data_IF_203463994758
#
_entry.id   IF_203463994758
#
_cell.length_a   1.000
_cell.length_b   1.000
_cell.length_c   1.000
_cell.angle_alpha   90.00
_cell.angle_beta   90.00
_cell.angle_gamma   90.00
#
_symmetry.space_group_name_H-M   'P 1'
#
loop_
_entity.id
_entity.type
_entity.pdbx_description
1 polymer ?
#
# COMPACT_ATOMS: atom_id res chain seq x y z
N UNK A 1 -33.41 14.22 2.49
CA UNK A 1 -32.12 14.75 2.00
C UNK A 1 -30.52 14.03 2.05
N UNK A 2 -30.14 14.38 1.53
CA UNK A 2 -28.92 13.46 1.06
C UNK A 2 -28.02 13.74 2.38
N UNK A 3 -27.23 12.47 2.76
CA UNK A 3 -26.46 12.97 3.91
C UNK A 3 -25.09 13.03 3.39
N UNK A 4 -24.69 14.50 3.89
CA UNK A 4 -23.62 15.23 3.73
C UNK A 4 -22.69 15.06 4.63
N UNK A 5 -21.20 14.46 4.43
CA UNK A 5 -20.24 14.33 5.55
C UNK A 5 -19.26 15.49 5.18
N UNK A 6 -18.84 15.62 6.56
CA UNK A 6 -17.50 16.70 6.67
C UNK A 6 -16.19 16.00 6.00
N UNK A 7 -16.10 14.34 6.17
CA UNK A 7 -15.20 13.52 5.66
C UNK A 7 -15.75 12.12 5.12
N UNK A 8 -15.41 12.03 3.88
CA UNK A 8 -15.33 10.68 3.36
C UNK A 8 -13.65 9.91 3.49
N UNK A 9 -13.52 9.25 3.94
CA UNK A 9 -12.41 7.98 3.91
C UNK A 9 -12.23 7.12 2.97
N UNK A 10 -11.14 6.69 1.99
CA UNK A 10 -11.36 5.92 1.00
C UNK A 10 -10.38 4.76 1.43
N UNK A 11 -10.61 3.73 2.15
CA UNK A 11 -9.95 2.39 2.20
C UNK A 11 -10.10 2.70 3.44
N UNK A 12 -9.87 1.64 4.66
CA UNK A 12 -9.75 1.42 5.65
C UNK A 12 -8.68 0.34 5.79
N UNK A 13 -7.63 0.32 5.06
CA UNK A 13 -5.83 0.10 5.76
C UNK A 13 -5.34 1.16 7.06
N UNK A 14 -4.30 0.76 7.37
CA UNK A 14 -3.64 1.69 8.40
C UNK A 14 -3.72 3.14 8.37
N UNK A 15 -4.00 3.68 7.23
CA UNK A 15 -3.84 5.05 6.95
C UNK A 15 -5.52 5.38 7.24
N UNK A 16 -6.25 4.93 6.74
CA UNK A 16 -8.08 5.23 6.51
C UNK A 16 -8.93 5.06 8.11
N UNK A 17 -8.07 3.76 9.07
CA UNK A 17 -8.22 3.54 9.92
C UNK A 17 -7.72 4.58 11.20
N UNK A 18 -6.40 4.98 10.78
CA UNK A 18 -5.59 6.11 11.38
C UNK A 18 -6.56 7.65 11.66
N UNK A 19 -7.08 7.79 10.39
CA UNK A 19 -7.39 8.96 9.58
C UNK A 19 -9.26 8.92 10.90
N UNK A 20 -9.57 7.67 10.76
CA UNK A 20 -11.07 7.72 11.13
C UNK A 20 -10.76 7.55 12.81
N UNK A 21 -9.98 7.09 13.43
CA UNK A 21 -9.72 7.16 14.87
C UNK A 21 -9.74 9.24 15.24
N UNK A 22 -8.87 10.04 14.47
CA UNK A 22 -8.65 10.88 14.56
C UNK A 22 -9.88 11.85 14.47
N UNK A 23 -10.65 11.35 12.84
CA UNK A 23 -11.88 12.18 12.65
C UNK A 23 -12.90 12.08 13.80
N UNK A 24 -13.12 10.93 14.05
CA UNK A 24 -13.70 11.19 15.19
C UNK A 24 -13.95 11.76 16.71
N UNK A 25 -12.15 11.87 17.12
CA UNK A 25 -12.00 12.37 18.01
C UNK A 25 -11.88 13.89 17.62
N UNK A 26 -11.60 14.57 16.53
CA UNK A 26 -12.21 15.80 16.04
C UNK A 26 -13.60 16.10 15.67
N UNK A 27 -14.34 15.43 15.81
CA UNK A 27 -15.85 15.16 16.03
C UNK A 27 -16.68 15.60 14.40
N UNK A 28 -15.77 14.81 13.42
CA UNK A 28 -16.24 15.28 12.50
C UNK A 28 -17.12 14.09 11.82
N UNK A 29 -18.26 14.20 11.25
CA UNK A 29 -19.18 13.45 10.51
C UNK A 29 -18.69 13.16 9.41
N UNK A 30 -17.69 11.28 9.64
CA UNK A 30 -17.39 10.87 8.70
C UNK A 30 -17.40 9.87 8.49
N UNK A 31 -17.61 9.23 7.16
CA UNK A 31 -17.29 8.00 6.63
C UNK A 31 -16.17 7.09 6.16
N UNK A 32 -16.19 5.80 6.52
CA UNK A 32 -15.39 5.23 5.96
C UNK A 32 -15.65 4.27 5.18
N UNK A 33 -15.25 4.57 3.73
CA UNK A 33 -15.67 3.17 2.09
C UNK A 33 -14.80 2.39 2.16
N UNK A 34 -15.12 0.72 1.87
CA UNK A 34 -13.99 0.01 1.94
C UNK A 34 -14.37 -1.14 1.03
N UNK A 35 -14.24 -1.58 -0.13
CA UNK A 35 -14.45 -2.44 -0.97
C UNK A 35 -14.59 -3.98 -0.64
N UNK A 36 -13.84 -4.10 0.18
CA UNK A 36 -13.38 -5.20 0.59
C UNK A 36 -14.20 -5.57 2.45
N UNK A 37 -14.46 -6.60 2.43
CA UNK A 37 -15.39 -6.78 3.59
C UNK A 37 -14.72 -7.18 5.06
N UNK A 38 -13.55 -7.06 5.09
CA UNK A 38 -12.45 -7.05 6.26
C UNK A 38 -11.35 -5.41 6.06
N UNK A 39 -11.63 -4.71 6.90
CA UNK A 39 -10.82 -3.53 7.09
C UNK A 39 -9.10 -4.14 7.63
N UNK A 40 -8.34 -3.38 7.14
CA UNK A 40 -6.97 -3.36 7.73
C UNK A 40 -6.20 -3.82 6.35
N UNK A 41 -6.40 -4.00 4.86
CA UNK A 41 -5.64 -3.14 4.01
C UNK A 41 -4.53 -4.73 4.02
N UNK A 42 -3.35 -4.40 3.40
CA UNK A 42 -2.42 -5.31 3.49
C UNK A 42 -1.65 -5.71 4.64
N UNK A 43 -2.22 -5.38 5.53
CA UNK A 43 -1.68 -5.77 7.14
C UNK A 43 -2.43 -7.21 7.38
N UNK A 44 -3.45 -7.14 6.33
CA UNK A 44 -4.24 -9.04 7.02
C UNK A 44 -3.37 -10.17 6.23
N UNK A 45 -2.27 -9.63 5.68
CA UNK A 45 -1.74 -10.68 5.45
C UNK A 45 -0.28 -11.15 5.36
N UNK A 46 0.18 -10.11 6.34
CA UNK A 46 1.48 -9.76 6.99
C UNK A 46 1.52 -10.99 8.42
N UNK A 47 2.56 -12.26 8.20
CA UNK A 47 2.09 -13.03 9.20
C UNK A 47 2.53 -12.31 10.43
N UNK A 48 3.22 -11.76 10.80
CA UNK A 48 4.03 -11.63 11.95
C UNK A 48 4.72 -9.85 11.87
N UNK A 49 4.39 -8.77 12.63
CA UNK A 49 4.86 -7.05 12.88
C UNK A 49 5.56 -6.93 13.77
N UNK A 50 6.81 -7.27 13.15
CA UNK A 50 7.95 -6.91 14.71
C UNK A 50 8.38 -5.08 14.52
N UNK A 51 7.63 -4.50 13.66
CA UNK A 51 8.32 -3.35 13.89
C UNK A 51 7.07 -2.13 13.92
N UNK A 52 6.08 -2.44 14.82
CA UNK A 52 4.76 -1.47 15.34
C UNK A 52 5.12 -1.59 16.54
N UNK A 53 5.30 0.17 16.90
CA UNK A 53 6.06 0.17 18.33
C UNK A 53 4.79 -0.07 19.00
N UNK A 54 5.18 -0.83 20.23
CA UNK A 54 4.20 -1.46 21.16
C UNK A 54 3.13 -2.78 21.26
N UNK A 55 3.30 -3.20 20.18
CA UNK A 55 2.83 -4.69 19.59
C UNK A 55 3.80 -5.46 18.73
N UNK A 56 4.86 -6.01 19.89
CA UNK A 56 6.19 -6.82 18.75
C UNK A 56 5.21 -7.90 18.49
N UNK A 57 5.44 -8.43 17.54
CA UNK A 57 5.03 -10.20 17.27
C UNK A 57 3.67 -10.24 17.07
N UNK A 58 3.31 -9.01 16.59
CA UNK A 58 1.93 -9.35 16.72
C UNK A 58 1.91 -9.56 15.58
N UNK A 59 0.39 -10.33 14.90
CA UNK A 59 -0.42 -11.46 13.76
C UNK A 59 -0.73 -9.97 13.16
N UNK A 60 -0.56 -9.72 11.48
CA UNK A 60 -1.25 -8.83 10.86
C UNK A 60 -2.53 -8.77 10.92
N UNK A 61 -3.22 -9.83 10.81
CA UNK A 61 -4.64 -9.97 11.03
C UNK A 61 -5.67 -8.96 12.28
N UNK A 62 -4.39 -9.60 13.36
CA UNK A 62 -4.80 -9.34 14.82
C UNK A 62 -4.63 -7.55 14.43
N UNK A 63 -3.50 -7.28 14.42
CA UNK A 63 -3.31 -5.99 14.20
C UNK A 63 -4.13 -4.82 13.91
N UNK A 64 -4.90 -5.30 12.74
CA UNK A 64 -6.05 -4.26 11.67
C UNK A 64 -6.83 -4.34 12.47
N UNK A 65 -7.60 -6.14 12.92
CA UNK A 65 -8.96 -5.98 13.65
C UNK A 65 -8.85 -5.25 14.73
N UNK A 66 -7.62 -4.80 15.67
CA UNK A 66 -7.19 -3.68 16.79
C UNK A 66 -7.68 -2.50 16.42
N UNK A 67 -6.87 -2.07 15.01
CA UNK A 67 -7.38 -0.91 14.96
C UNK A 67 -9.08 -0.71 14.40
N UNK A 68 -9.37 -1.66 13.46
CA UNK A 68 -10.57 -1.51 13.33
C UNK A 68 -11.52 -1.92 14.83
N UNK A 69 -11.42 -2.30 15.40
CA UNK A 69 -12.04 -2.19 16.64
C UNK A 69 -11.75 -0.64 17.54
N UNK A 70 -10.76 0.03 17.19
CA UNK A 70 -10.74 1.09 18.00
C UNK A 70 -11.64 2.22 17.08
N UNK A 71 -11.60 2.40 16.01
CA UNK A 71 -12.84 2.72 15.11
C UNK A 71 -14.34 3.00 15.87
N UNK A 72 -14.49 1.34 15.79
CA UNK A 72 -15.48 1.71 16.25
C UNK A 72 -16.10 2.11 17.47
N UNK A 73 -15.17 1.67 18.58
CA UNK A 73 -15.36 2.26 19.96
C UNK A 73 -15.36 3.65 19.71
N UNK A 74 -14.92 4.21 19.23
CA UNK A 74 -15.14 6.15 18.43
C UNK A 74 -16.17 6.86 17.93
N UNK A 75 -16.66 5.37 17.13
CA UNK A 75 -18.19 5.70 16.66
C UNK A 75 -17.91 5.69 15.23
N UNK A 76 -16.91 4.97 14.49
CA UNK A 76 -16.27 5.37 13.37
C UNK A 76 -17.50 4.69 11.92
N UNK A 77 -18.36 5.36 10.93
CA UNK A 77 -19.15 5.01 10.65
C UNK A 77 -18.59 3.94 9.31
N UNK A 78 -19.00 2.81 8.45
CA UNK A 78 -18.25 2.20 7.91
C UNK A 78 -19.27 1.89 6.58
N UNK A 79 -18.93 2.43 5.33
CA UNK A 79 -19.78 1.60 3.90
C UNK A 79 -18.67 0.57 3.11
N UNK A 80 -19.29 -0.42 3.30
CA UNK A 80 -18.60 -1.64 1.72
C UNK A 80 -19.49 -1.19 0.47
N UNK A 81 -18.45 -0.36 -0.42
CA UNK A 81 -18.58 0.10 -1.73
C UNK A 81 -17.50 0.56 -2.33
N UNK A 82 -17.14 0.41 -3.69
CA UNK A 82 -16.27 0.26 -4.48
C UNK A 82 -16.32 1.87 -5.32
N UNK A 83 -15.91 2.95 -5.15
CA UNK A 83 -15.88 4.08 -5.67
C UNK A 83 -15.03 4.20 -6.81
N UNK A 84 -15.94 4.51 -7.87
CA UNK A 84 -16.01 4.61 -9.14
C UNK A 84 -15.39 6.06 -9.89
N UNK A 85 -15.87 6.68 -9.25
CA UNK A 85 -15.59 7.95 -9.60
C UNK A 85 -15.80 9.30 -8.53
N UNK A 86 -15.07 10.55 -8.81
CA UNK A 86 -15.56 11.56 -7.99
C UNK A 86 -14.77 12.46 -8.19
N UNK A 87 -16.24 13.36 -8.31
CA UNK A 87 -16.23 14.69 -8.76
C UNK A 87 -16.59 15.72 -8.31
N UNK A 88 -16.57 17.37 -8.36
CA UNK A 88 -17.17 18.65 -8.01
C UNK A 88 -18.67 18.28 -7.87
N UNK A 89 -19.43 18.12 -6.85
CA UNK A 89 -21.11 18.63 -7.31
C UNK A 89 -21.17 19.41 -7.61
N UNK A 90 -22.28 19.66 -8.57
CA UNK A 90 -22.72 20.08 -9.96
C UNK A 90 -22.19 20.23 -11.13
N UNK A 91 -20.63 19.55 -11.36
CA UNK A 91 -20.59 19.45 -12.53
C UNK A 91 -21.16 18.45 -13.46
N UNK A 92 -21.81 17.99 -12.99
CA UNK A 92 -23.35 16.62 -13.72
C UNK A 92 -23.87 17.94 -14.00
N UNK A 93 -24.52 18.88 -14.31
CA UNK A 93 -25.80 19.81 -14.23
C UNK A 93 -27.01 19.51 -13.76
N UNK A 94 -27.19 18.32 -12.52
CA UNK A 94 -27.80 17.93 -11.86
C UNK A 94 -28.07 18.72 -10.60
N UNK A 95 -29.18 19.40 -10.87
CA UNK A 95 -29.09 20.92 -9.67
C UNK A 95 -29.40 20.67 -8.24
N UNK A 96 -28.20 20.10 -7.73
CA UNK A 96 -28.11 19.66 -6.13
C UNK A 96 -27.47 20.79 -5.52
N UNK A 97 -27.14 22.08 -6.05
CA UNK A 97 -26.15 23.08 -6.00
C UNK A 97 -27.16 23.96 -5.22
N UNK A 98 -27.92 24.03 -4.53
CA UNK A 98 -28.98 24.78 -4.16
C UNK A 98 -28.34 24.90 -2.74
N UNK A 99 -27.74 24.29 -1.75
CA UNK A 99 -27.11 24.05 -0.69
C UNK A 99 -25.78 25.06 -0.84
N UNK A 100 -24.87 24.64 -1.95
CA UNK A 100 -23.73 25.49 -1.83
C UNK A 100 -23.56 26.55 -2.73
N UNK A 101 -24.75 27.30 -3.00
CA UNK A 101 -24.98 28.92 -3.59
C UNK A 101 -25.20 29.52 -2.17
N UNK A 102 -25.26 29.45 -1.24
CA UNK A 102 -25.32 30.56 -0.12
C UNK A 102 -23.51 30.88 -0.11
N UNK A 103 -23.21 31.56 -1.19
CA UNK A 103 -22.51 32.56 -1.45
C UNK A 103 -21.37 33.14 -0.30
N UNK A 104 -19.89 32.72 -0.05
CA UNK A 104 -19.27 33.43 0.70
C UNK A 104 -17.63 31.77 1.07
N UNK A 105 -17.34 31.54 -0.21
CA UNK A 105 -15.89 30.88 -0.43
C UNK A 105 -15.82 29.72 0.68
N UNK A 106 -17.63 28.99 0.65
CA UNK A 106 -17.56 27.66 1.66
C UNK A 106 -16.56 26.80 1.50
N UNK A 107 -16.27 25.60 1.45
CA UNK A 107 -15.65 24.50 1.15
C UNK A 107 -15.95 23.82 -0.06
N UNK A 108 -15.75 23.11 -1.15
CA UNK A 108 -16.26 22.22 -2.45
C UNK A 108 -16.76 21.01 -1.80
N UNK A 109 -17.96 20.89 -2.52
CA UNK A 109 -18.87 19.86 -2.45
C UNK A 109 -18.40 18.80 -2.91
N UNK A 110 -18.07 17.48 -2.67
CA UNK A 110 -17.34 16.48 -3.42
C UNK A 110 -18.79 15.32 -3.41
N UNK A 111 -19.01 14.70 -4.95
CA UNK A 111 -19.59 13.45 -5.12
C UNK A 111 -18.57 12.62 -5.37
N UNK A 112 -19.32 11.11 -4.66
CA UNK A 112 -18.07 10.17 -4.55
C UNK A 112 -19.48 9.04 -5.31
N UNK A 113 -18.94 8.45 -6.22
CA UNK A 113 -19.78 7.88 -7.42
C UNK A 113 -19.58 6.36 -6.95
N UNK A 114 -20.02 5.07 -5.81
CA UNK A 114 -19.54 3.92 -5.80
C UNK A 114 -20.41 3.05 -7.03
N UNK A 115 -20.34 1.41 -6.28
CA UNK A 115 -21.43 1.00 -7.18
C UNK A 115 -22.29 0.54 -6.67
N UNK A 116 -22.44 0.53 -5.58
CA UNK A 116 -23.69 0.68 -4.32
C UNK A 116 -24.45 1.79 -4.45
N UNK A 117 -23.61 3.23 -4.61
CA UNK A 117 -24.77 4.59 -3.98
C UNK A 117 -23.76 6.00 -4.16
N UNK A 118 -24.08 6.68 -3.87
CA UNK A 118 -23.53 7.90 -3.68
C UNK A 118 -23.86 8.81 -3.13
N UNK A 119 -22.46 9.00 -2.66
CA UNK A 119 -21.76 9.88 -1.42
C UNK A 119 -21.36 11.39 -1.49
N UNK A 120 -22.08 12.19 -0.18
CA UNK A 120 -21.49 13.39 -0.47
C UNK A 120 -20.72 13.75 1.02
N UNK A 121 -19.40 14.75 0.34
CA UNK A 121 -18.10 14.82 1.48
C UNK A 121 -17.70 16.59 1.38
N UNK A 122 -17.54 17.13 2.41
CA UNK A 122 -16.77 18.38 2.33
C UNK A 122 -15.44 18.11 2.19
N UNK A 123 -14.64 17.15 2.37
CA UNK A 123 -13.67 16.76 2.30
C UNK A 123 -13.30 15.11 2.18
N UNK A 124 -12.24 15.09 1.11
CA UNK A 124 -12.37 13.22 1.28
C UNK A 124 -10.50 12.73 1.45
N UNK A 125 -10.12 12.06 2.09
CA UNK A 125 -9.14 11.35 2.17
C UNK A 125 -9.01 10.19 1.61
N UNK A 126 -8.12 9.68 0.32
CA UNK A 126 -7.36 8.85 -0.30
C UNK A 126 -7.18 7.92 0.33
N UNK A 127 -6.96 6.87 0.79
CA UNK A 127 -6.02 6.16 1.84
C UNK A 127 -6.07 4.62 1.42
N UNK A 128 -6.12 4.43 -0.27
CA UNK A 128 -6.73 3.19 -1.00
C UNK A 128 -5.38 2.48 -0.94
N UNK A 129 -4.31 3.02 -0.49
CA UNK A 129 -3.16 2.03 -0.21
C UNK A 129 -2.17 2.08 -1.36
N UNK A 130 -1.09 1.04 -1.60
CA UNK A 130 -0.59 0.30 -2.92
C UNK A 130 -0.70 -1.30 -3.14
N UNK A 131 -0.31 -1.78 -3.80
CA UNK A 131 -0.30 -3.14 -3.87
C UNK A 131 1.07 -3.70 -4.89
N UNK A 132 1.89 -4.53 -4.10
CA UNK A 132 3.09 -5.34 -4.97
C UNK A 132 2.53 -5.96 -6.31
N UNK A 133 3.50 -5.45 -6.96
CA UNK A 133 3.47 -5.89 -8.38
C UNK A 133 3.94 -7.50 -8.48
N UNK A 134 3.14 -8.42 -9.14
CA UNK A 134 3.25 -9.73 -9.34
C UNK A 134 4.41 -10.00 -10.07
N UNK A 135 4.64 -11.41 -10.25
CA UNK A 135 5.81 -11.44 -11.40
C UNK A 135 4.96 -12.05 -12.65
N UNK A 136 3.66 -12.43 -12.44
CA UNK A 136 2.45 -13.49 -13.18
C UNK A 136 2.94 -14.58 -13.63
N UNK A 137 3.80 -15.26 -13.11
CA UNK A 137 4.24 -16.53 -12.84
C UNK A 137 3.52 -17.72 -12.80
N UNK A 138 3.59 -18.64 -13.13
CA UNK A 138 2.73 -20.09 -13.19
C UNK A 138 3.38 -20.45 -11.21
N UNK A 139 2.61 -20.66 -10.13
CA UNK A 139 2.69 -21.48 -8.90
C UNK A 139 2.57 -20.07 -8.01
N UNK A 140 3.18 -18.55 -8.28
CA UNK A 140 3.10 -17.29 -7.71
C UNK A 140 1.65 -17.32 -6.55
N UNK A 141 0.68 -17.33 -6.81
CA UNK A 141 -0.79 -16.95 -6.19
C UNK A 141 -0.75 -18.03 -5.84
N UNK A 142 -0.07 -19.89 -6.21
CA UNK A 142 -1.25 -20.59 -5.37
C UNK A 142 0.15 -20.73 -4.34
N UNK A 143 1.32 -20.70 -4.58
CA UNK A 143 2.07 -20.62 -3.21
C UNK A 143 2.36 -19.49 -2.09
N UNK A 144 1.60 -18.59 -2.35
CA UNK A 144 1.54 -17.15 -1.57
C UNK A 144 1.45 -18.07 -0.45
N UNK A 145 2.38 -17.36 0.94
CA UNK A 145 2.35 -17.70 2.14
C UNK A 145 2.82 -19.37 2.59
N UNK A 146 3.36 -19.87 1.65
CA UNK A 146 3.38 -20.96 1.29
C UNK A 146 5.36 -21.35 0.84
N UNK A 147 5.72 -20.21 1.17
CA UNK A 147 7.65 -19.95 0.53
C UNK A 147 7.27 -18.46 -0.89
N UNK A 148 5.88 -18.44 -1.16
CA UNK A 148 5.95 -16.76 -1.84
C UNK A 148 5.63 -15.79 -0.79
N UNK A 149 6.36 -14.77 -0.37
CA UNK A 149 6.37 -13.38 0.04
C UNK A 149 6.94 -12.12 -1.03
N UNK A 150 6.19 -11.02 -0.16
CA UNK A 150 6.43 -9.98 -1.31
C UNK A 150 7.22 -9.23 -0.24
N UNK A 151 7.33 -9.18 1.30
CA UNK A 151 8.16 -8.41 2.31
C UNK A 151 9.17 -9.23 3.08
N UNK A 152 10.30 -9.19 2.64
CA UNK A 152 11.61 -9.94 3.36
C UNK A 152 11.38 -9.80 4.90
N UNK A 153 11.13 -8.27 5.50
CA UNK A 153 11.37 -7.87 6.99
C UNK A 153 10.03 -8.74 7.45
N UNK A 154 8.88 -9.24 6.76
CA UNK A 154 7.72 -9.49 7.65
C UNK A 154 7.99 -11.26 7.67
N UNK A 155 8.67 -11.70 6.93
CA UNK A 155 8.51 -13.19 6.41
C UNK A 155 9.91 -14.15 6.88
N UNK A 156 11.14 -13.24 6.69
CA UNK A 156 12.20 -13.83 6.37
C UNK A 156 12.66 -14.63 7.64
N UNK A 157 11.85 -14.62 9.27
CA UNK A 157 12.30 -15.30 10.39
C UNK A 157 12.31 -16.71 9.91
N UNK A 158 10.74 -17.11 8.89
CA UNK A 158 10.51 -18.60 8.69
C UNK A 158 11.87 -18.94 7.55
N UNK A 159 12.84 -18.42 7.05
CA UNK A 159 13.77 -18.94 6.38
C UNK A 159 14.90 -18.95 6.62
N UNK A 160 15.34 -18.84 7.74
CA UNK A 160 16.26 -19.02 9.08
C UNK A 160 17.12 -20.48 8.75
N UNK A 161 18.68 -19.95 8.25
CA UNK A 161 19.15 -21.16 7.83
C UNK A 161 18.95 -22.47 6.96
N UNK A 162 18.30 -21.44 5.82
CA UNK A 162 17.45 -22.41 4.39
C UNK A 162 17.52 -21.20 3.21
N UNK A 163 17.94 -22.02 2.08
CA UNK A 163 18.11 -21.25 0.88
C UNK A 163 16.78 -20.41 0.65
N UNK A 164 16.96 -19.22 0.13
CA UNK A 164 15.73 -17.96 -0.55
C UNK A 164 16.20 -17.49 -1.77
N UNK A 165 15.33 -17.00 -2.99
CA UNK A 165 15.27 -16.24 -3.48
C UNK A 165 14.89 -14.82 -3.52
N UNK A 166 15.68 -13.89 -3.80
CA UNK A 166 15.00 -12.73 -3.94
C UNK A 166 14.90 -12.05 -5.72
N UNK A 167 13.71 -11.98 -5.98
CA UNK A 167 13.30 -11.52 -7.42
C UNK A 167 12.97 -10.13 -8.02
N UNK A 168 13.96 -9.15 -7.97
CA UNK A 168 14.10 -7.75 -8.45
C UNK A 168 15.47 -6.95 -8.90
N UNK A 169 15.68 -5.77 -8.32
CA UNK A 169 17.12 -5.23 -8.73
C UNK A 169 17.17 -3.96 -8.51
N UNK A 170 15.96 -3.32 -7.88
CA UNK A 170 16.09 -1.68 -7.07
C UNK A 170 16.38 -1.77 -5.70
N UNK A 171 16.07 -0.86 -4.96
CA UNK A 171 16.49 -0.43 -3.60
C UNK A 171 16.08 -1.31 -2.86
N UNK A 172 14.86 -2.03 -2.75
CA UNK A 172 13.67 -2.95 -2.11
C UNK A 172 14.54 -4.15 -2.31
N UNK A 173 14.60 -4.67 -3.87
CA UNK A 173 15.12 -6.03 -4.11
C UNK A 173 16.75 -6.27 -3.21
N UNK A 174 17.29 -5.33 -3.19
CA UNK A 174 18.57 -5.52 -2.53
C UNK A 174 19.09 -5.24 -0.81
N UNK A 175 17.87 -4.19 -0.72
CA UNK A 175 17.62 -4.55 0.77
C UNK A 175 17.17 -5.49 1.66
N UNK A 176 16.13 -6.13 1.06
CA UNK A 176 15.58 -7.84 1.20
C UNK A 176 17.02 -8.57 1.23
N UNK A 177 17.62 -8.91 -0.02
CA UNK A 177 18.86 -9.91 -0.06
C UNK A 177 19.80 -9.63 0.75
N UNK A 178 20.09 -8.17 1.46
CA UNK A 178 21.12 -7.89 2.37
C UNK A 178 19.75 -8.26 3.74
N UNK A 179 19.08 -8.36 3.82
CA UNK A 179 18.62 -8.55 5.39
C UNK A 179 18.32 -10.00 5.26
N UNK A 180 17.80 -10.77 4.09
CA UNK A 180 17.95 -12.54 3.88
C UNK A 180 19.37 -13.01 4.27
N UNK A 181 19.92 -12.17 3.78
CA UNK A 181 21.62 -12.85 3.98
C UNK A 181 21.96 -12.94 5.29
N UNK A 182 21.31 -12.32 6.21
CA UNK A 182 21.83 -12.03 7.94
C UNK A 182 21.27 -13.33 8.39
N UNK A 183 20.02 -14.00 8.22
CA UNK A 183 19.23 -15.09 8.21
C UNK A 183 19.97 -16.40 7.74
N UNK A 184 19.74 -16.13 6.55
CA UNK A 184 19.44 -17.37 5.68
C UNK A 184 21.16 -17.78 5.52
N UNK A 185 20.98 -19.36 4.95
CA UNK A 185 22.43 -19.87 4.50
C UNK A 185 22.60 -19.60 3.24
N UNK A 186 21.79 -19.32 2.30
CA UNK A 186 21.92 -18.67 0.85
C UNK A 186 20.96 -18.31 0.34
N UNK A 187 21.55 -16.91 -0.59
CA UNK A 187 20.62 -16.24 -0.63
C UNK A 187 20.72 -15.77 -2.58
N UNK A 188 19.84 -16.40 -3.18
CA UNK A 188 19.93 -15.76 -4.48
C UNK A 188 19.23 -14.83 -4.72
N UNK A 189 20.02 -13.62 -5.16
CA UNK A 189 19.17 -12.72 -5.64
C UNK A 189 19.33 -12.68 -8.17
N UNK A 190 17.69 -13.20 -8.15
CA UNK A 190 17.79 -12.79 -9.64
C UNK A 190 17.37 -11.66 -10.23
N UNK A 191 17.88 -11.36 -11.07
CA UNK A 191 17.87 -10.05 -12.02
C UNK A 191 17.45 -10.20 -13.25
N UNK A 192 16.65 -9.48 -13.96
CA UNK A 192 17.02 -9.79 -15.53
C UNK A 192 17.86 -8.84 -16.28
N UNK A 193 18.67 -8.36 -15.98
CA UNK A 193 19.44 -7.54 -16.33
C UNK A 193 20.77 -7.67 -15.83
N UNK A 194 21.81 -6.90 -16.89
CA UNK A 194 23.39 -7.05 -16.07
C UNK A 194 23.66 -6.15 -15.09
N UNK A 195 23.10 -5.13 -14.55
CA UNK A 195 22.92 -4.47 -13.81
C UNK A 195 22.07 -4.04 -12.71
N UNK A 196 22.64 -3.67 -11.74
CA UNK A 196 21.43 -3.38 -10.29
C UNK A 196 20.57 -2.01 -10.51
N UNK A 197 19.70 -1.19 -10.62
CA UNK A 197 19.38 0.00 -10.41
C UNK A 197 19.28 0.42 -9.25
N UNK A 198 19.16 -0.15 -7.90
CA UNK A 198 19.59 0.58 -6.52
C UNK A 198 21.03 1.52 -6.18
N UNK A 199 20.75 1.89 -5.31
CA UNK A 199 21.72 2.83 -4.67
C UNK A 199 23.07 2.14 -4.77
N UNK A 200 24.14 3.23 -5.08
CA UNK A 200 25.79 1.76 -4.81
C UNK A 200 26.26 1.79 -4.12
N UNK A 201 25.47 2.39 -3.06
CA UNK A 201 25.89 1.93 -1.39
C UNK A 201 25.41 0.80 -0.91
N UNK A 202 23.90 0.52 -1.23
CA UNK A 202 23.38 -0.50 -1.10
C UNK A 202 24.06 -2.08 -1.87
N UNK A 203 24.67 -1.81 -3.69
CA UNK A 203 24.93 -2.63 -3.83
C UNK A 203 26.23 -2.82 -3.65
N UNK A 204 27.21 -2.06 -3.06
CA UNK A 204 28.40 -2.51 -2.52
C UNK A 204 28.56 -3.28 -1.25
N UNK A 205 27.57 -2.91 -0.28
CA UNK A 205 27.07 -3.48 0.84
C UNK A 205 26.80 -5.07 0.41
N UNK A 206 25.98 -5.39 -0.70
CA UNK A 206 25.25 -6.95 -1.29
C UNK A 206 26.68 -7.42 -1.41
N UNK A 207 27.41 -6.75 -2.52
CA UNK A 207 28.53 -7.65 -2.85
C UNK A 207 29.60 -8.10 -2.07
N UNK A 208 29.38 -7.79 -1.01
CA UNK A 208 30.25 -7.57 0.44
C UNK A 208 29.87 -9.16 1.08
N UNK A 209 28.67 -9.25 0.48
CA UNK A 209 27.60 -10.79 1.81
C UNK A 209 28.58 -12.12 0.52
N UNK A 210 29.01 -12.92 1.23
CA UNK A 210 29.70 -14.29 1.02
C UNK A 210 28.38 -15.25 0.56
N UNK A 211 27.55 -15.29 1.14
CA UNK A 211 26.09 -15.93 1.08
C UNK A 211 24.93 -15.65 0.30
N UNK A 212 25.52 -14.41 -0.62
CA UNK A 212 24.76 -13.90 -1.68
C UNK A 212 24.95 -14.16 -3.22
N UNK A 213 24.22 -14.71 -3.91
CA UNK A 213 24.58 -14.91 -5.30
C UNK A 213 23.48 -14.27 -6.50
N UNK A 214 24.59 -13.23 -7.37
CA UNK A 214 23.77 -12.37 -7.92
C UNK A 214 23.37 -13.22 -9.49
N UNK A 215 22.34 -13.88 -9.92
CA UNK A 215 22.13 -14.07 -10.92
C UNK A 215 21.32 -13.43 -12.44
N UNK A 216 22.56 -12.70 -12.97
CA UNK A 216 22.17 -12.22 -14.18
C UNK A 216 21.51 -12.32 -14.91
N UNK A 217 20.73 -11.43 -15.87
CA UNK A 217 20.02 -11.54 -17.36
C UNK A 217 19.15 -12.58 -17.12
N UNK A 218 18.19 -12.82 -15.86
CA UNK A 218 17.59 -14.42 -15.39
C UNK A 218 16.11 -13.96 -15.12
N UNK A 219 15.34 -14.59 -15.47
CA UNK A 219 14.04 -14.34 -14.97
C UNK A 219 13.57 -15.38 -14.63
N UNK A 220 12.34 -15.43 -13.86
CA UNK A 220 11.71 -16.29 -13.42
C UNK A 220 10.58 -16.93 -13.88
N UNK A 221 10.34 -18.27 -14.83
CA UNK A 221 9.33 -18.50 -15.80
C UNK A 221 8.44 -19.35 -14.64
N UNK A 222 8.84 -20.24 -13.42
CA UNK A 222 7.55 -20.28 -12.94
C UNK A 222 8.06 -20.77 -11.36
N UNK A 223 7.53 -20.64 -10.25
CA UNK A 223 7.62 -21.22 -8.73
C UNK A 223 7.09 -22.57 -8.28
N UNK A 224 7.51 -23.30 -8.21
CA UNK A 224 7.03 -24.88 -8.12
C UNK A 224 7.39 -25.35 -6.61
N UNK A 225 6.07 -26.32 -6.56
CA UNK A 225 6.04 -27.21 -5.17
C UNK A 225 4.94 -27.60 -4.99
N UNK A 226 4.77 -28.58 -4.46
CA UNK A 226 3.11 -29.10 -4.67
C UNK A 226 2.76 -28.51 -2.70
N UNK A 227 2.88 -28.39 -2.04
CA UNK A 227 2.06 -27.66 -0.61
C UNK A 227 3.18 -26.08 -0.41
N UNK A 228 4.38 -26.02 -0.50
CA UNK A 228 5.27 -24.89 -0.53
C UNK A 228 6.10 -25.14 -1.42
N UNK A 229 7.01 -23.73 -1.82
CA UNK A 229 8.46 -23.47 -2.20
C UNK A 229 8.97 -24.90 -2.42
N UNK A 230 9.49 -25.25 -3.47
CA UNK A 230 10.68 -26.28 -3.32
C UNK A 230 11.56 -25.77 -4.49
N UNK A 231 11.41 -25.27 -5.41
CA UNK A 231 12.08 -24.73 -6.63
C UNK A 231 11.65 -23.13 -7.57
N UNK A 232 12.51 -23.24 -8.16
CA UNK A 232 12.12 -21.77 -9.42
C UNK A 232 12.60 -22.41 -10.41
N UNK A 233 11.73 -22.39 -11.59
CA UNK A 233 12.26 -22.38 -12.63
C UNK A 233 12.81 -21.43 -13.65
N UNK A 234 14.22 -21.32 -14.12
CA UNK A 234 14.91 -19.85 -14.29
C UNK A 234 15.55 -19.52 -15.69
N UNK A 235 15.47 -18.75 -16.68
CA UNK A 235 15.77 -18.84 -18.13
C UNK A 235 16.40 -17.46 -17.90
N UNK A 236 18.09 -17.51 -18.09
CA UNK A 236 18.56 -16.79 -18.57
C UNK A 236 18.74 -16.30 -19.88
N UNK A 237 17.99 -14.95 -20.17
CA UNK A 237 17.51 -14.08 -21.35
C UNK A 237 18.83 -14.08 -22.66
N UNK A 238 20.16 -13.83 -21.80
CA UNK A 238 20.97 -13.88 -22.96
C UNK A 238 21.55 -15.40 -23.82
N UNK A 239 21.70 -16.16 -22.89
CA UNK A 239 22.16 -17.58 -23.39
C UNK A 239 20.41 -18.46 -23.53
N UNK A 240 19.90 -18.37 -23.19
CA UNK A 240 18.40 -19.09 -23.19
C UNK A 240 18.81 -20.46 -22.46
N UNK A 241 19.43 -20.14 -21.89
CA UNK A 241 19.73 -21.25 -20.52
C UNK A 241 18.62 -21.79 -19.89
N UNK A 242 18.18 -22.48 -19.79
CA UNK A 242 17.23 -22.48 -18.53
C UNK A 242 18.22 -23.71 -17.69
N UNK A 243 17.60 -23.83 -15.91
CA UNK A 243 17.97 -23.94 -14.93
C UNK A 243 17.01 -24.16 -13.80
N UNK A 244 16.92 -25.16 -13.20
CA UNK A 244 15.95 -25.29 -11.89
C UNK A 244 16.95 -25.19 -10.63
N UNK A 245 16.27 -24.40 -10.60
CA UNK A 245 17.23 -23.65 -8.43
C UNK A 245 16.27 -24.45 -7.40
N UNK A 246 16.77 -25.14 -6.85
CA UNK A 246 16.23 -25.14 -5.06
C UNK A 246 16.30 -24.01 -4.55
N UNK A 247 15.04 -23.84 -3.83
CA UNK A 247 15.19 -22.87 -2.91
C UNK A 247 14.04 -23.19 -1.76
N UNK A 248 13.99 -22.72 -0.78
CA UNK A 248 12.79 -22.76 0.21
C UNK A 248 11.58 -21.79 0.07
N UNK A 249 12.29 -20.93 -0.22
CA UNK A 249 11.14 -19.50 -0.54
C UNK A 249 11.43 -18.79 -1.46
N UNK A 250 10.92 -17.77 -2.10
CA UNK A 250 11.00 -16.80 -3.01
C UNK A 250 10.18 -15.09 -2.70
N UNK A 251 10.99 -14.36 -2.55
CA UNK A 251 10.69 -13.06 -2.17
C UNK A 251 10.62 -12.09 -3.28
N UNK A 252 9.41 -11.55 -3.65
CA UNK A 252 8.99 -11.19 -4.91
C UNK A 252 9.11 -8.91 -4.82
N UNK A 253 9.86 -8.39 -5.51
CA UNK A 253 10.67 -7.52 -4.73
C UNK A 253 10.74 -6.69 -6.40
N UNK A 254 9.74 -6.88 -7.00
CA UNK A 254 9.94 -6.13 -8.45
C UNK A 254 9.14 -4.44 -8.50
N UNK A 255 8.57 -4.21 -7.37
CA UNK A 255 8.27 -3.06 -6.86
C UNK A 255 6.63 -3.26 -6.58
N UNK A 256 6.10 -1.82 -6.19
CA UNK A 256 4.66 -1.70 -5.80
C UNK A 256 3.91 -0.93 -6.75
N UNK A 257 2.90 -0.61 -6.91
CA UNK A 257 1.91 0.01 -7.83
C UNK A 257 0.46 0.63 -6.70
N UNK A 258 0.62 2.07 -6.75
CA UNK A 258 -0.41 2.51 -5.99
C UNK A 258 -1.51 2.26 -6.71
N UNK A 259 -2.93 1.99 -5.86
CA UNK A 259 -4.30 2.02 -5.91
C UNK A 259 -4.83 3.29 -6.19
N UNK A 260 -4.38 3.86 -7.40
CA UNK A 260 -5.02 5.35 -7.61
C UNK A 260 -5.68 5.40 -9.47
N UNK A 261 -6.10 3.95 -9.64
CA UNK A 261 -6.81 3.52 -11.42
C UNK A 261 -8.19 4.72 -11.09
N UNK A 262 -8.79 5.62 -12.08
CA UNK A 262 -9.57 6.45 -11.93
C UNK A 262 -10.09 8.05 -11.30
N UNK A 263 -8.26 8.07 -10.82
CA UNK A 263 -8.09 9.44 -9.96
C UNK A 263 -6.99 10.07 -11.01
N UNK A 264 -6.93 9.64 -12.26
CA UNK A 264 -5.61 10.09 -12.80
C UNK A 264 -5.86 11.80 -13.37
N UNK A 265 -7.44 11.99 -13.46
CA UNK A 265 -7.85 13.49 -14.05
C UNK A 265 -7.93 14.19 -12.24
N UNK A 266 -8.54 13.65 -11.72
CA UNK A 266 -8.37 13.81 -9.93
C UNK A 266 -7.37 15.30 -9.34
N UNK A 267 -6.09 14.36 -9.11
CA UNK A 267 -5.27 14.72 -8.29
C UNK A 267 -3.96 14.93 -9.37
N UNK A 268 -2.79 15.41 -9.16
CA UNK A 268 -1.85 15.88 -10.02
C UNK A 268 -0.97 13.96 -8.78
N UNK A 269 -0.21 13.56 -9.84
CA UNK A 269 0.20 12.09 -9.83
C UNK A 269 2.22 12.56 -10.30
N UNK A 270 3.06 11.49 -9.89
CA UNK A 270 4.00 11.70 -10.12
C UNK A 270 4.22 10.11 -11.31
N UNK A 271 5.45 10.39 -11.61
CA UNK A 271 5.47 8.93 -13.10
C UNK A 271 5.60 7.45 -13.31
N UNK A 272 5.24 7.07 -11.52
CA UNK A 272 4.78 6.34 -10.72
C UNK A 272 3.56 6.12 -10.26
N UNK A 273 2.46 6.58 -11.22
CA UNK A 273 1.10 6.78 -10.38
C UNK A 273 1.30 6.90 -8.93
N UNK A 274 1.89 7.69 -7.96
CA UNK A 274 2.12 8.02 -6.96
C UNK A 274 1.38 9.80 -6.89
N UNK A 275 -0.20 9.69 -5.88
CA UNK A 275 -0.53 11.28 -5.43
C UNK A 275 0.61 12.01 -5.08
N UNK A 276 0.73 13.49 -5.49
CA UNK A 276 1.36 14.14 -5.04
C UNK A 276 0.90 14.96 -3.77
N UNK A 277 1.76 14.40 -2.79
CA UNK A 277 1.49 15.28 -1.44
C UNK A 277 2.48 14.87 -0.80
N UNK A 278 2.30 16.28 0.34
CA UNK A 278 3.42 16.02 1.77
C UNK A 278 2.57 15.41 2.82
N UNK A 279 3.76 15.59 4.29
CA UNK A 279 3.10 14.88 5.24
C UNK A 279 1.44 15.29 5.97
N UNK A 280 1.75 16.48 4.97
CA UNK A 280 0.38 17.49 5.52
C UNK A 280 -0.86 16.56 4.93
N UNK A 281 -0.73 15.94 3.86
CA UNK A 281 -1.08 15.21 2.72
C UNK A 281 -1.98 16.14 1.54
N UNK A 282 -2.01 16.94 2.01
CA UNK A 282 -2.44 17.99 0.77
C UNK A 282 -2.17 17.80 -0.30
N UNK A 283 -3.06 17.66 -1.39
CA UNK A 283 -3.03 16.89 -2.83
C UNK A 283 -3.18 18.82 -3.85
N UNK A 284 -3.00 18.28 -5.23
CA UNK A 284 -3.28 19.22 -5.93
C UNK A 284 -4.60 20.29 -6.29
N UNK A 285 -5.86 19.31 -5.23
CA UNK A 285 -6.90 19.95 -4.84
C UNK A 285 -7.62 20.12 -3.83
N UNK A 286 -7.94 21.41 -3.67
CA UNK A 286 -8.10 21.60 -2.33
C UNK A 286 -9.38 20.83 -1.70
N UNK A 287 -9.51 20.62 -0.44
CA UNK A 287 -10.10 19.72 -0.37
C UNK A 287 -10.21 17.96 -0.05
N UNK A 288 -9.44 17.62 -1.02
CA UNK A 288 -8.89 16.04 -1.45
C UNK A 288 -7.12 15.81 -0.63
N UNK A 289 -6.95 14.97 -0.16
CA UNK A 289 -5.82 14.61 0.88
C UNK A 289 -5.18 13.35 0.52
N UNK A 290 -4.15 12.69 0.61
CA UNK A 290 -3.80 11.37 0.44
C UNK A 290 -2.96 10.76 1.36
N UNK A 291 -3.52 9.39 2.38
CA UNK A 291 -2.74 9.24 3.19
C UNK A 291 -2.09 7.64 3.18
N UNK A 292 -0.92 7.59 3.58
CA UNK A 292 -0.65 6.39 3.46
C UNK A 292 0.49 5.96 1.93
N UNK A 293 0.18 4.52 1.93
CA UNK A 293 1.47 4.02 0.82
C UNK A 293 0.74 4.57 -0.57
N UNK A 294 -0.28 5.36 -0.73
CA UNK A 294 -0.82 6.01 -2.17
C UNK A 294 0.31 7.04 -2.85
N UNK A 295 0.41 7.45 -1.71
CA UNK A 295 0.93 9.21 -2.14
C UNK A 295 2.58 8.74 -2.16
N UNK A 296 3.51 9.96 -2.50
CA UNK A 296 4.67 10.23 -2.49
C UNK A 296 5.45 9.53 -1.14
N UNK A 297 6.19 9.50 -1.17
CA UNK A 297 6.67 9.11 0.30
C UNK A 297 7.89 8.16 0.14
N UNK A 298 9.26 8.53 1.35
CA UNK A 298 10.24 7.68 1.06
C UNK A 298 9.75 5.98 2.11
N UNK A 299 9.58 6.24 2.82
CA UNK A 299 9.08 4.73 4.08
C UNK A 299 7.74 4.88 3.85
N UNK A 300 7.47 3.45 3.67
CA UNK A 300 6.22 2.91 2.97
C UNK A 300 6.01 2.07 4.75
N UNK A 301 5.28 1.89 5.76
CA UNK A 301 5.27 1.46 7.08
C UNK A 301 4.32 1.49 7.59
N UNK A 302 3.25 0.72 8.06
CA UNK A 302 1.98 0.49 9.02
C UNK A 302 2.10 1.84 9.85
N UNK A 303 3.64 2.21 10.67
CA UNK A 303 3.59 3.70 11.59
C UNK A 303 3.37 4.48 10.90
N UNK A 304 4.04 4.78 9.40
CA UNK A 304 3.65 6.27 8.50
C UNK A 304 2.45 6.33 7.92
N UNK A 305 1.98 4.93 7.58
CA UNK A 305 0.03 5.15 6.86
C UNK A 305 -0.65 5.81 8.29
N UNK A 306 -0.31 5.54 9.47
CA UNK A 306 -1.27 5.94 10.49
C UNK A 306 -0.77 7.05 10.92
N UNK A 307 0.37 7.59 10.76
CA UNK A 307 0.67 8.80 11.19
C UNK A 307 0.16 9.90 9.83
N UNK A 308 0.19 9.35 8.80
CA UNK A 308 -0.27 10.20 7.42
C UNK A 308 -1.88 10.30 7.52
N UNK A 309 -2.16 9.20 7.91
CA UNK A 309 -4.16 9.69 8.48
C UNK A 309 -4.47 10.38 9.68
N UNK A 310 -3.59 10.56 10.36
CA UNK A 310 -3.67 11.79 11.60
C UNK A 310 -3.29 13.27 10.89
N UNK A 311 -2.54 13.24 9.96
CA UNK A 311 -2.10 14.50 9.59
C UNK A 311 -3.24 15.15 8.54
N UNK A 312 -3.39 13.97 7.76
CA UNK A 312 -4.75 14.54 6.35
C UNK A 312 -5.69 15.15 7.29
N UNK A 313 -6.05 14.20 8.11
CA UNK A 313 -7.38 15.06 9.44
C UNK A 313 -7.28 16.33 9.85
N UNK A 314 -6.18 16.91 10.29
CA UNK A 314 -5.84 18.05 10.43
C UNK A 314 -5.74 18.63 9.68
N UNK A 315 -5.17 18.19 8.56
CA UNK A 315 -5.50 19.15 7.55
C UNK A 315 -6.87 19.59 6.81
N UNK A 316 -7.58 18.57 7.28
CA UNK A 316 -9.04 18.54 6.92
C UNK A 316 -10.23 19.47 7.48
N UNK A 317 -9.63 19.38 9.08
CA UNK A 317 -9.88 20.29 10.25
C UNK A 317 -9.70 21.36 9.72
N UNK A 318 -8.82 21.98 9.19
CA UNK A 318 -8.09 22.94 9.07
C UNK A 318 -9.07 24.10 7.79
N UNK A 319 -8.94 23.21 6.76
CA UNK A 319 -9.68 23.31 5.37
C UNK A 319 -11.27 23.56 5.15
N UNK A 320 -11.93 22.98 6.47
CA UNK A 320 -13.47 23.14 6.84
C UNK A 320 -13.67 24.49 7.63
N UNK A 321 -12.27 24.92 8.45
CA UNK A 321 -12.42 25.97 9.28
C UNK A 321 -12.06 27.03 8.37
N UNK A 322 -11.89 27.33 7.04
CA UNK A 322 -11.20 28.36 6.06
C UNK A 322 -9.61 28.89 6.65
N UNK A 323 -8.86 27.56 7.59
CA UNK A 323 -7.79 28.07 7.77
C UNK A 323 -7.04 27.51 6.39
N UNK A 324 -5.97 27.90 5.78
CA UNK A 324 -5.50 27.95 4.70
C UNK A 324 -3.61 27.16 4.98
#
# INVERSE_FOLDING_TARGET
MEQIYDLVILGSGPAGLGASIYAQRAELKTLVIEKEMVSGGQVLTTYEVDNYAGLPGINGFDLGMKFREHADRLGAEFAEDSIIGIQQAGEDGEGLLRAAEAGDGGPVLWKLNGENGTYLARTVIIATGARHRKLEVPGEERLMGMGVSYCATCDGAFFKKKTAAVVGGGDVAIEDAIFLARICEKVYLIHRRNELRGAKSLQKKLMEMENVEILWDTVTDSINGENKVESLSLTNKKTGEKRELPVDGVFIAVGISPNTGGLEDLVAMDGGHYILAGEDGKTSRPGIFAAGDVRTKNLRQIVTAVADGANCVTSAERYLNGQQ
#
